data_IF_487602237152
#
_entry.id   IF_487602237152
#
_cell.length_a   1.000
_cell.length_b   1.000
_cell.length_c   1.000
_cell.angle_alpha   90.00
_cell.angle_beta   90.00
_cell.angle_gamma   90.00
#
_symmetry.space_group_name_H-M   'P 1'
#
loop_
_entity.id
_entity.type
_entity.pdbx_description
1 polymer ?
#
# COMPACT_ATOMS: atom_id res chain seq x y z
N UNK A 1 -11.53 -51.12 -0.76
CA UNK A 1 -10.11 -50.45 -0.78
C UNK A 1 -10.49 -48.99 0.06
N UNK A 2 -10.21 -48.24 0.89
CA UNK A 2 -10.32 -47.92 1.94
C UNK A 2 -10.00 -46.08 1.32
N UNK A 3 -11.18 -45.13 0.83
CA UNK A 3 -11.03 -43.90 0.66
C UNK A 3 -10.21 -43.61 2.50
N UNK A 4 -9.02 -43.03 2.11
CA UNK A 4 -8.26 -42.00 3.77
C UNK A 4 -9.18 -40.45 3.67
N UNK A 5 -9.83 -40.35 4.39
CA UNK A 5 -10.47 -38.95 4.87
C UNK A 5 -9.15 -38.05 5.24
N UNK A 6 -8.60 -37.57 4.53
CA UNK A 6 -7.80 -36.21 4.82
C UNK A 6 -8.04 -35.48 6.49
N UNK A 7 -8.18 -35.70 7.24
CA UNK A 7 -8.27 -35.09 8.05
C UNK A 7 -8.00 -33.36 8.51
N UNK A 8 -9.40 -32.74 8.81
CA UNK A 8 -9.79 -31.37 8.84
C UNK A 8 -9.34 -30.25 9.90
N UNK A 9 -8.30 -31.30 10.69
CA UNK A 9 -7.93 -31.25 11.79
C UNK A 9 -6.48 -30.13 12.07
N UNK A 10 -6.36 -29.41 11.44
CA UNK A 10 -4.80 -28.85 11.33
C UNK A 10 -4.81 -27.26 11.91
N UNK A 11 -6.12 -26.91 12.38
CA UNK A 11 -6.38 -25.39 12.10
C UNK A 11 -6.83 -24.97 13.56
N UNK A 12 -7.58 -25.66 15.14
CA UNK A 12 -7.53 -25.39 16.41
C UNK A 12 -6.59 -24.84 17.22
N UNK A 13 -5.03 -25.41 17.11
CA UNK A 13 -4.10 -24.92 17.33
C UNK A 13 -3.97 -23.54 17.53
N UNK A 14 -3.88 -22.76 16.10
CA UNK A 14 -3.28 -21.74 15.64
C UNK A 14 -4.96 -20.70 15.99
N UNK A 15 -6.01 -20.98 15.55
CA UNK A 15 -6.94 -20.27 15.89
C UNK A 15 -7.28 -20.04 17.67
N UNK A 16 -6.74 -21.09 18.49
CA UNK A 16 -7.05 -20.72 19.97
C UNK A 16 -5.71 -19.91 20.34
N UNK A 17 -4.72 -20.47 19.51
CA UNK A 17 -3.32 -18.49 19.88
C UNK A 17 -3.80 -17.28 19.30
N UNK A 18 -4.71 -17.28 18.47
CA UNK A 18 -5.08 -15.95 18.21
C UNK A 18 -6.07 -15.02 18.90
N UNK A 19 -6.95 -16.05 19.41
CA UNK A 19 -7.96 -16.37 20.22
C UNK A 19 -7.71 -15.61 21.81
N UNK A 20 -6.12 -16.28 22.31
CA UNK A 20 -5.52 -16.45 23.50
C UNK A 20 -5.03 -15.23 23.21
N UNK A 21 -4.67 -14.53 22.28
CA UNK A 21 -4.24 -13.23 22.39
C UNK A 21 -4.80 -11.75 22.48
N UNK A 22 -5.85 -12.32 21.63
CA UNK A 22 -7.18 -11.47 22.02
C UNK A 22 -7.90 -11.48 23.15
N UNK A 23 -7.77 -12.11 23.87
CA UNK A 23 -8.37 -12.36 25.02
C UNK A 23 -7.51 -11.02 26.47
N UNK A 24 -5.88 -10.97 26.15
CA UNK A 24 -5.15 -10.68 27.46
C UNK A 24 -5.29 -8.80 27.50
N UNK A 25 -5.83 -8.00 26.05
CA UNK A 25 -5.66 -6.77 26.15
C UNK A 25 -7.33 -6.55 25.21
N UNK A 26 -8.40 -6.41 25.90
CA UNK A 26 -9.40 -5.94 25.24
C UNK A 26 -9.14 -4.27 24.42
N UNK A 27 -8.09 -4.94 23.33
CA UNK A 27 -7.56 -3.35 22.61
C UNK A 27 -9.34 -2.73 22.30
N UNK A 28 -9.30 -1.38 22.01
CA UNK A 28 -9.78 -0.79 21.99
C UNK A 28 -10.36 -0.84 20.42
N UNK A 29 -11.56 -1.58 19.57
CA UNK A 29 -11.80 -1.36 18.27
C UNK A 29 -12.07 0.17 17.33
N UNK A 30 -10.96 -0.29 16.98
CA UNK A 30 -10.90 0.82 16.14
C UNK A 30 -12.37 1.61 15.51
N UNK A 31 -12.77 3.21 16.16
CA UNK A 31 -14.11 3.50 15.36
C UNK A 31 -14.33 3.30 14.08
N UNK A 32 -15.28 3.10 13.85
CA UNK A 32 -16.42 3.65 12.26
C UNK A 32 -16.46 4.78 11.87
N UNK A 33 -16.31 5.94 10.76
CA UNK A 33 -16.97 7.20 10.58
C UNK A 33 -17.76 6.80 9.51
N UNK A 34 -18.68 7.53 9.47
CA UNK A 34 -19.70 7.35 8.31
C UNK A 34 -19.05 8.72 7.44
N UNK A 35 -18.66 8.85 5.96
CA UNK A 35 -18.99 9.71 5.13
C UNK A 35 -19.70 8.97 3.91
N UNK A 36 -20.07 10.07 3.16
CA UNK A 36 -21.17 9.91 2.22
C UNK A 36 -21.81 8.69 1.66
N UNK A 37 -22.23 8.24 3.14
CA UNK A 37 -23.34 6.87 3.44
C UNK A 37 -21.96 5.42 3.03
N UNK A 38 -21.02 5.50 3.14
CA UNK A 38 -19.93 4.84 3.42
C UNK A 38 -19.81 4.40 5.10
N UNK A 39 -18.90 3.11 5.35
CA UNK A 39 -18.49 3.42 6.69
C UNK A 39 -16.92 2.88 6.41
N UNK A 40 -16.10 3.34 7.26
CA UNK A 40 -14.82 3.71 7.02
C UNK A 40 -14.14 2.92 8.00
N UNK A 41 -13.17 2.54 8.42
CA UNK A 41 -12.02 1.81 9.74
C UNK A 41 -11.22 2.25 9.86
N UNK A 42 -9.66 2.71 9.67
CA UNK A 42 -8.40 2.85 10.41
C UNK A 42 -7.86 1.77 10.60
N UNK A 43 -7.24 0.72 10.60
CA UNK A 43 -6.47 -0.28 11.16
C UNK A 43 -4.86 -0.34 11.27
N UNK A 44 -4.66 0.18 12.38
CA UNK A 44 -2.63 0.29 12.51
C UNK A 44 -2.65 -0.72 13.24
N UNK A 45 -3.17 -1.37 13.79
CA UNK A 45 -2.00 -2.80 15.08
C UNK A 45 -2.39 -4.07 13.87
N UNK A 46 -1.68 -4.58 13.84
CA UNK A 46 -1.01 -5.81 12.94
C UNK A 46 -1.83 -7.21 13.45
N UNK A 47 -2.37 -7.26 14.01
CA UNK A 47 -3.14 -8.31 14.58
C UNK A 47 -4.83 -7.98 15.08
N UNK A 48 -5.18 -6.42 14.66
CA UNK A 48 -6.53 -6.19 14.36
C UNK A 48 -6.80 -6.11 12.85
N UNK A 49 -5.56 -5.96 12.20
CA UNK A 49 -5.68 -5.70 10.79
C UNK A 49 -6.01 -7.47 10.10
N UNK A 50 -4.88 -8.18 10.76
CA UNK A 50 -5.34 -9.95 10.16
C UNK A 50 -6.90 -9.95 10.86
N UNK A 51 -7.74 -9.75 12.01
CA UNK A 51 -8.58 -10.38 12.48
C UNK A 51 -9.85 -9.81 10.97
N UNK A 52 -9.59 -8.71 10.93
CA UNK A 52 -10.60 -8.10 9.56
C UNK A 52 -10.56 -8.82 8.32
N UNK A 53 -8.85 -9.08 8.42
CA UNK A 53 -8.43 -9.70 6.86
C UNK A 53 -9.41 -11.04 7.00
N UNK A 54 -9.18 -12.10 7.85
CA UNK A 54 -9.79 -12.93 8.16
C UNK A 54 -11.03 -12.83 8.06
N UNK A 55 -11.88 -12.22 8.85
CA UNK A 55 -13.60 -12.15 8.97
C UNK A 55 -14.11 -11.64 7.59
N UNK A 56 -13.10 -10.65 7.31
CA UNK A 56 -13.58 -10.64 5.60
C UNK A 56 -13.71 -12.17 4.83
N UNK A 57 -12.71 -12.63 4.30
CA UNK A 57 -12.38 -14.05 3.90
C UNK A 57 -13.93 -15.39 4.24
N UNK A 58 -13.74 -15.19 6.04
CA UNK A 58 -14.67 -16.44 6.37
C UNK A 58 -16.46 -15.97 6.20
N UNK A 59 -16.53 -14.78 6.33
CA UNK A 59 -17.95 -14.17 6.16
C UNK A 59 -18.67 -14.08 4.86
N UNK A 60 -17.93 -14.02 3.67
CA UNK A 60 -18.51 -13.77 2.45
C UNK A 60 -19.10 -14.99 2.33
N UNK A 61 -19.92 -14.88 1.10
CA UNK A 61 -21.14 -15.41 1.03
C UNK A 61 -21.09 -15.79 -0.44
N UNK A 62 -21.06 -14.67 -1.17
CA UNK A 62 -21.17 -15.10 -2.86
C UNK A 62 -19.99 -14.78 -3.37
N UNK A 63 -19.18 -13.62 -3.20
CA UNK A 63 -17.82 -13.54 -4.42
C UNK A 63 -16.39 -12.81 -3.10
N UNK A 64 -15.36 -13.35 -3.28
CA UNK A 64 -14.73 -12.64 -2.96
C UNK A 64 -13.61 -12.35 -4.25
N UNK A 65 -12.46 -10.97 -3.95
CA UNK A 65 -11.98 -10.58 -5.05
C UNK A 65 -10.72 -10.31 -4.34
N UNK A 66 -9.80 -10.54 -4.70
CA UNK A 66 -8.32 -10.40 -3.92
C UNK A 66 -7.51 -9.81 -5.65
N UNK A 67 -6.64 -8.73 -4.88
CA UNK A 67 -5.09 -8.18 -6.05
C UNK A 67 -3.84 -7.67 -4.55
N UNK A 68 -3.10 -9.05 -4.76
CA UNK A 68 -1.94 -8.16 -4.07
C UNK A 68 -0.87 -8.01 -4.84
N UNK A 69 0.34 -7.32 -4.48
CA UNK A 69 1.39 -7.28 -5.10
C UNK A 69 2.32 -8.29 -5.11
N UNK A 70 2.31 -8.87 -3.47
CA UNK A 70 3.20 -9.93 -2.92
C UNK A 70 2.02 -10.75 -2.09
N UNK A 71 2.11 -11.91 -2.40
CA UNK A 71 1.83 -13.47 -2.04
C UNK A 71 3.05 -14.36 -1.50
N UNK A 72 3.18 -13.92 -0.49
CA UNK A 72 4.32 -15.06 0.04
C UNK A 72 3.87 -16.74 0.34
N UNK A 73 4.88 -17.64 0.06
CA UNK A 73 4.65 -19.20 0.54
C UNK A 73 5.08 -19.18 1.73
N UNK A 74 4.85 -18.11 2.99
CA UNK A 74 5.10 -18.65 4.65
C UNK A 74 3.46 -18.80 5.14
N UNK A 75 3.78 -18.50 6.49
CA UNK A 75 2.73 -18.98 7.87
C UNK A 75 1.92 -18.15 7.24
N UNK A 76 1.81 -16.96 6.89
CA UNK A 76 0.36 -16.36 6.89
C UNK A 76 -0.35 -16.37 5.38
N UNK A 77 0.44 -16.76 4.39
CA UNK A 77 0.64 -17.29 3.08
C UNK A 77 -0.55 -18.14 2.98
N UNK A 78 0.27 -19.35 3.71
CA UNK A 78 -0.69 -20.71 3.83
C UNK A 78 -1.91 -20.70 4.55
N UNK A 79 -1.97 -19.96 5.46
CA UNK A 79 -2.88 -19.75 6.35
C UNK A 79 -3.88 -19.01 5.78
N UNK A 80 -4.19 -17.89 4.70
CA UNK A 80 -4.87 -17.41 4.02
C UNK A 80 -5.16 -17.88 2.69
N UNK A 81 -4.24 -19.07 2.10
CA UNK A 81 -4.75 -19.74 1.48
C UNK A 81 -6.00 -20.84 1.57
N UNK A 82 -5.52 -21.61 2.59
CA UNK A 82 -6.37 -22.47 3.60
C UNK A 82 -8.11 -21.72 3.33
N UNK A 83 -8.23 -20.58 3.80
CA UNK A 83 -9.13 -20.16 3.99
C UNK A 83 -10.27 -19.71 2.56
N UNK A 84 -8.99 -19.20 1.53
CA UNK A 84 -9.75 -19.05 0.33
C UNK A 84 -10.22 -20.37 -0.58
N UNK A 85 -9.39 -21.54 0.25
CA UNK A 85 -9.55 -22.73 -0.38
C UNK A 85 -11.04 -23.61 0.42
N UNK A 86 -11.41 -22.73 2.11
CA UNK A 86 -13.03 -23.35 2.42
C UNK A 86 -13.72 -22.41 1.88
N UNK A 87 -13.27 -20.97 1.55
CA UNK A 87 -14.51 -20.42 0.73
C UNK A 87 -15.43 -20.73 -0.39
N UNK A 88 -13.66 -21.32 -1.70
CA UNK A 88 -14.75 -22.21 -2.55
C UNK A 88 -15.18 -23.03 -2.72
N UNK A 89 -14.72 -23.86 -1.08
CA UNK A 89 -15.90 -25.12 -0.79
C UNK A 89 -17.08 -24.92 -0.64
N UNK A 90 -17.35 -24.01 0.18
CA UNK A 90 -18.27 -23.47 0.73
C UNK A 90 -19.49 -22.81 -0.11
N UNK A 91 -18.96 -22.68 -1.66
CA UNK A 91 -19.80 -21.72 -3.27
C UNK A 91 -19.50 -20.88 -3.56
N UNK A 92 -18.25 -19.99 -2.38
CA UNK A 92 -18.03 -18.62 -3.02
C UNK A 92 -16.99 -18.69 -4.03
N UNK A 93 -17.34 -17.57 -5.17
CA UNK A 93 -16.82 -17.55 -6.20
C UNK A 93 -15.71 -16.74 -5.66
N UNK A 94 -14.20 -17.18 -5.77
CA UNK A 94 -13.04 -16.63 -5.38
C UNK A 94 -12.37 -16.14 -6.45
N UNK A 95 -11.89 -14.90 -6.70
CA UNK A 95 -10.59 -14.80 -7.98
C UNK A 95 -9.57 -13.62 -7.02
N UNK A 96 -8.49 -14.32 -7.26
CA UNK A 96 -7.32 -13.81 -7.02
C UNK A 96 -6.63 -13.22 -8.11
N UNK A 97 -5.92 -12.35 -7.88
CA UNK A 97 -4.73 -11.70 -8.55
C UNK A 97 -3.24 -11.36 -7.66
N UNK A 98 -2.35 -11.50 -8.75
CA UNK A 98 -0.98 -11.54 -8.00
C UNK A 98 -0.08 -10.24 -9.07
N UNK A 99 0.78 -10.10 -8.92
CA UNK A 99 1.83 -9.17 -9.29
C UNK A 99 3.18 -10.69 -9.51
N UNK A 100 3.56 -10.63 -10.40
CA UNK A 100 4.50 -11.54 -11.11
C UNK A 100 5.90 -11.28 -10.57
N UNK A 101 6.00 -9.76 -10.59
CA UNK A 101 7.49 -9.50 -9.76
C UNK A 101 7.67 -9.72 -8.05
N UNK A 102 6.39 -9.06 -7.39
CA UNK A 102 6.31 -8.94 -6.55
C UNK A 102 5.80 -10.71 -5.75
N UNK A 103 5.55 -11.28 -6.53
CA UNK A 103 5.30 -12.66 -5.68
C UNK A 103 6.37 -13.86 -6.93
N UNK A 104 7.39 -13.17 -7.19
CA UNK A 104 8.56 -14.29 -7.67
C UNK A 104 8.93 -15.34 -7.00
N UNK A 105 8.89 -14.51 -5.60
CA UNK A 105 9.29 -15.92 -4.62
C UNK A 105 8.38 -16.93 -4.64
N UNK A 106 7.35 -16.94 -4.74
CA UNK A 106 6.18 -17.88 -4.79
C UNK A 106 6.10 -18.66 -6.01
N UNK A 107 6.52 -20.43 -5.99
CA UNK A 107 6.15 -21.36 -7.10
C UNK A 107 5.01 -21.28 -7.16
N UNK A 108 4.65 -21.81 -8.39
CA UNK A 108 3.14 -21.53 -8.72
C UNK A 108 2.45 -22.66 -8.41
N UNK A 109 3.19 -23.66 -8.29
CA UNK A 109 2.13 -25.31 -7.63
C UNK A 109 1.83 -24.98 -5.98
N UNK A 110 2.47 -23.52 -5.73
CA UNK A 110 2.08 -23.26 -4.39
C UNK A 110 0.39 -22.79 -4.08
N UNK A 111 -0.13 -22.25 -5.90
CA UNK A 111 -1.31 -22.47 -5.50
C UNK A 111 -2.17 -23.13 -6.12
N UNK A 112 -2.13 -24.28 -6.35
CA UNK A 112 -2.45 -25.65 -7.22
C UNK A 112 -3.81 -25.52 -6.44
N UNK A 113 -3.81 -26.10 -5.15
CA UNK A 113 -4.79 -26.67 -4.45
C UNK A 113 -6.01 -25.87 -4.13
N UNK A 114 -5.58 -24.36 -4.66
CA UNK A 114 -6.77 -23.10 -4.28
C UNK A 114 -7.32 -23.46 -6.05
N UNK A 115 -6.51 -23.49 -7.03
CA UNK A 115 -6.81 -23.46 -8.46
C UNK A 115 -8.02 -24.96 -8.27
N UNK A 116 -7.60 -25.98 -7.60
CA UNK A 116 -8.15 -26.99 -7.96
C UNK A 116 -9.41 -27.23 -7.13
N UNK A 117 -9.68 -26.25 -6.00
CA UNK A 117 -10.68 -25.90 -5.44
C UNK A 117 -11.65 -25.17 -6.06
N UNK A 118 -11.69 -24.58 -7.56
CA UNK A 118 -12.41 -23.67 -8.07
C UNK A 118 -12.02 -22.44 -8.00
N UNK A 119 -10.96 -21.96 -6.78
CA UNK A 119 -10.31 -20.67 -6.97
C UNK A 119 -9.77 -20.07 -8.42
N UNK A 120 -9.98 -19.15 -8.51
CA UNK A 120 -10.05 -18.24 -10.08
C UNK A 120 -8.23 -17.59 -9.73
N UNK A 121 -7.25 -17.63 -10.19
CA UNK A 121 -5.64 -17.37 -10.20
C UNK A 121 -5.39 -16.75 -11.32
N UNK A 122 -5.08 -14.80 -11.57
CA UNK A 122 -4.20 -14.52 -12.20
C UNK A 122 -3.47 -14.29 -12.19
N UNK A 123 -2.35 -14.19 -13.02
CA UNK A 123 -1.35 -13.08 -12.76
C UNK A 123 -0.65 -11.96 -13.75
N UNK A 124 -0.44 -10.50 -13.01
CA UNK A 124 -0.30 -9.70 -13.66
C UNK A 124 1.09 -9.75 -13.98
N UNK A 125 1.25 -10.03 -15.21
CA UNK A 125 2.57 -9.70 -15.75
C UNK A 125 2.39 -9.24 -17.35
N UNK A 126 3.04 -7.82 -17.59
CA UNK A 126 2.66 -7.20 -18.68
C UNK A 126 4.11 -7.78 -19.75
N UNK A 127 3.60 -8.93 -20.27
CA UNK A 127 4.58 -9.57 -21.00
C UNK A 127 5.05 -8.65 -22.40
N UNK A 128 6.51 -9.11 -22.56
CA UNK A 128 7.70 -8.30 -23.63
C UNK A 128 7.63 -7.03 -23.96
N UNK A 129 9.16 -6.91 -23.82
CA UNK A 129 10.05 -6.22 -24.03
C UNK A 129 10.25 -4.97 -22.99
N UNK A 130 9.54 -4.07 -22.97
CA UNK A 130 9.82 -2.96 -22.29
C UNK A 130 8.95 -2.86 -21.17
N UNK A 131 7.74 -3.48 -21.23
CA UNK A 131 6.94 -3.60 -20.22
C UNK A 131 6.99 -4.03 -18.69
N UNK A 132 8.13 -4.72 -18.91
CA UNK A 132 8.49 -5.21 -17.48
C UNK A 132 8.67 -4.79 -16.08
N UNK A 133 9.12 -3.46 -16.30
CA UNK A 133 9.34 -2.66 -15.26
C UNK A 133 7.80 -1.84 -15.00
N UNK A 134 6.61 -2.13 -15.43
CA UNK A 134 5.37 -1.90 -14.49
C UNK A 134 5.26 -3.02 -14.19
N UNK A 135 4.93 -2.33 -12.32
CA UNK A 135 4.30 -3.38 -11.39
C UNK A 135 2.71 -2.88 -10.72
N UNK A 136 1.68 -3.80 -11.24
CA UNK A 136 0.88 -3.53 -10.50
C UNK A 136 1.42 -3.41 -9.03
N UNK A 137 1.15 -2.35 -8.25
CA UNK A 137 1.45 -2.17 -6.36
C UNK A 137 0.42 -2.26 -5.55
N UNK A 138 -0.77 -2.29 -6.65
CA UNK A 138 -2.16 -2.64 -5.56
C UNK A 138 -2.04 -3.45 -4.43
N UNK A 139 -3.17 -3.45 -3.00
CA UNK A 139 -3.49 -4.37 -2.34
C UNK A 139 -4.87 -3.96 -2.14
N UNK A 140 -5.65 -5.02 -1.91
CA UNK A 140 -7.42 -4.92 -2.48
C UNK A 140 -7.93 -6.47 -1.71
N UNK A 141 -9.13 -6.25 -1.09
CA UNK A 141 -9.80 -7.78 -1.05
C UNK A 141 -10.82 -6.59 -0.85
N UNK A 142 -12.61 -7.44 -1.53
CA UNK A 142 -13.35 -7.04 -1.88
C UNK A 142 -14.44 -8.18 -1.62
N UNK A 143 -15.34 -8.14 -0.64
CA UNK A 143 -16.25 -9.14 -0.45
C UNK A 143 -17.73 -8.87 -0.48
N UNK A 144 -18.09 -9.69 -1.42
CA UNK A 144 -19.43 -9.94 -1.81
C UNK A 144 -20.19 -8.09 -2.49
N UNK A 145 -19.36 -7.48 -2.91
CA UNK A 145 -18.89 -5.89 -3.50
C UNK A 145 -20.10 -5.26 -2.52
N UNK A 146 -19.57 -5.24 -1.25
CA UNK A 146 -20.35 -4.66 0.14
C UNK A 146 -19.09 -4.25 0.37
N UNK A 147 -18.20 -5.27 1.23
CA UNK A 147 -16.80 -4.61 2.14
C UNK A 147 -15.74 -4.82 1.40
N UNK A 148 -15.14 -3.69 1.92
CA UNK A 148 -13.43 -4.00 1.16
C UNK A 148 -12.43 -3.68 2.58
N UNK A 149 -11.21 -4.46 2.07
CA UNK A 149 -9.93 -3.90 3.08
C UNK A 149 -8.63 -3.58 2.12
N UNK A 150 -8.43 -2.03 1.87
CA UNK A 150 -7.30 -2.08 1.45
C UNK A 150 -6.40 -1.54 1.99
N UNK A 151 -4.64 -1.47 1.41
CA UNK A 151 -3.90 -0.72 2.60
C UNK A 151 -2.19 -0.71 1.78
N UNK A 152 -1.69 -0.81 2.38
CA UNK A 152 -0.05 -0.55 1.83
C UNK A 152 0.33 -2.18 2.52
N UNK A 153 -0.45 -3.41 2.86
CA UNK A 153 0.39 -4.29 2.84
C UNK A 153 -0.27 -5.32 2.15
N UNK A 154 1.00 -6.49 2.24
CA UNK A 154 0.85 -7.72 1.48
C UNK A 154 0.64 -8.99 2.49
N UNK A 155 0.94 -9.58 1.80
CA UNK A 155 0.66 -11.42 2.25
C UNK A 155 1.61 -12.06 2.79
N UNK A 156 2.18 -11.61 3.23
CA UNK A 156 3.70 -11.71 4.36
C UNK A 156 3.51 -11.42 5.17
N UNK A 157 3.89 -12.53 6.64
CA UNK A 157 4.52 -13.04 7.52
C UNK A 157 4.75 -11.52 8.40
N UNK A 158 5.88 -10.79 7.84
CA UNK A 158 6.29 -9.38 8.06
C UNK A 158 5.30 -8.31 8.70
N UNK A 159 4.19 -8.03 7.69
CA UNK A 159 3.31 -7.33 7.73
C UNK A 159 2.65 -7.48 8.63
N UNK A 160 2.16 -8.77 9.34
CA UNK A 160 1.23 -8.87 10.93
C UNK A 160 1.77 -9.67 11.93
N UNK A 161 2.72 -9.45 11.83
CA UNK A 161 3.63 -9.78 13.32
C UNK A 161 3.43 -11.23 13.61
N UNK A 162 3.59 -11.96 12.50
CA UNK A 162 3.53 -13.48 12.60
C UNK A 162 4.58 -13.86 13.36
N UNK A 163 5.92 -13.29 12.95
CA UNK A 163 7.21 -14.69 13.48
C UNK A 163 7.51 -13.87 14.87
N UNK A 164 6.69 -12.55 15.75
CA UNK A 164 7.21 -12.54 17.07
C UNK A 164 5.82 -13.92 18.30
N UNK A 165 5.62 -14.55 17.95
CA UNK A 165 4.47 -15.45 18.49
C UNK A 165 5.48 -16.55 18.55
N UNK A 166 6.59 -16.44 17.99
CA UNK A 166 7.40 -17.60 17.86
C UNK A 166 9.08 -17.49 19.40
N UNK A 167 9.39 -16.48 19.31
CA UNK A 167 10.53 -16.28 20.10
C UNK A 167 10.53 -15.21 20.36
N UNK A 168 10.38 -15.22 22.14
CA UNK A 168 10.60 -13.88 23.25
C UNK A 168 12.34 -13.72 23.26
N UNK A 169 13.36 -13.37 22.15
CA UNK A 169 14.61 -13.48 22.19
C UNK A 169 15.35 -12.18 21.81
N UNK A 170 14.89 -11.20 22.18
CA UNK A 170 15.16 -9.87 22.01
C UNK A 170 15.78 -9.08 21.00
N UNK A 171 15.63 -9.73 19.97
CA UNK A 171 15.84 -9.31 18.24
C UNK A 171 14.80 -8.18 18.28
N UNK A 172 15.44 -6.96 17.39
CA UNK A 172 14.58 -6.27 16.97
C UNK A 172 13.54 -6.15 15.95
N UNK A 173 12.46 -5.65 15.99
CA UNK A 173 11.00 -6.04 15.98
C UNK A 173 11.27 -5.26 14.43
N UNK A 174 11.53 -6.32 13.40
CA UNK A 174 12.01 -6.12 11.76
C UNK A 174 10.43 -6.16 11.03
N UNK A 175 9.47 -6.53 11.52
CA UNK A 175 8.01 -6.06 10.85
C UNK A 175 7.88 -4.79 10.50
N UNK A 176 6.38 -4.95 9.52
CA UNK A 176 6.32 -3.61 8.67
C UNK A 176 5.19 -2.64 9.52
N UNK A 177 5.12 -1.77 10.15
CA UNK A 177 4.16 -0.51 10.33
C UNK A 177 3.61 -0.41 9.16
N UNK A 178 2.26 -0.96 8.86
CA UNK A 178 1.38 -0.30 7.86
C UNK A 178 -0.42 0.27 8.50
N UNK A 179 -0.50 0.45 7.44
CA UNK A 179 -2.27 0.65 7.59
C UNK A 179 -2.82 0.23 6.52
N UNK A 180 -4.13 -0.63 7.15
CA UNK A 180 -5.62 -0.83 6.60
C UNK A 180 -6.23 0.12 6.31
N UNK A 181 -7.36 0.46 5.06
CA UNK A 181 -8.44 0.81 5.66
C UNK A 181 -9.75 -0.18 5.25
N UNK A 182 -10.36 -0.57 6.16
CA UNK A 182 -11.56 -1.48 5.86
C UNK A 182 -12.88 -0.46 5.39
N UNK A 183 -14.02 -0.74 4.48
CA UNK A 183 -14.73 0.17 3.60
C UNK A 183 -16.17 -0.64 3.86
N UNK A 184 -17.04 -0.30 4.05
CA UNK A 184 -18.07 -0.52 3.89
C UNK A 184 -19.35 0.09 3.40
N UNK A 185 -20.04 -0.03 2.21
CA UNK A 185 -20.98 0.92 1.34
C UNK A 185 -21.02 0.62 -0.16
N UNK A 186 -21.89 1.56 -0.85
CA UNK A 186 -21.98 1.92 -2.13
C UNK A 186 -20.52 1.94 -2.51
N UNK A 187 -19.69 2.68 -2.53
CA UNK A 187 -18.25 2.87 -2.75
C UNK A 187 -17.36 1.66 -3.29
N UNK A 188 -17.89 0.60 -2.68
CA UNK A 188 -17.14 -0.71 -2.31
C UNK A 188 -17.70 -1.26 -4.03
N UNK A 189 -18.84 -0.93 -4.58
CA UNK A 189 -19.34 -1.61 -5.82
C UNK A 189 -18.26 -0.93 -6.90
N UNK A 190 -17.81 0.69 -6.71
CA UNK A 190 -16.72 1.32 -7.83
C UNK A 190 -15.55 0.27 -7.80
N UNK A 191 -15.03 -0.03 -6.31
CA UNK A 191 -13.97 -0.39 -6.40
C UNK A 191 -13.86 -1.82 -7.10
N UNK A 192 -15.32 -2.82 -6.70
CA UNK A 192 -15.58 -3.98 -7.74
C UNK A 192 -15.54 -3.77 -9.15
N UNK A 193 -15.70 -2.70 -9.71
CA UNK A 193 -15.99 -2.44 -10.90
C UNK A 193 -14.83 -2.11 -11.32
N UNK A 194 -13.99 -1.73 -10.78
CA UNK A 194 -12.21 -1.85 -11.27
C UNK A 194 -11.69 -2.77 -11.32
N UNK A 195 -11.65 -3.51 -10.53
CA UNK A 195 -11.79 -5.12 -10.44
C UNK A 195 -12.06 -5.70 -11.19
N UNK A 196 -12.83 -5.66 -11.55
CA UNK A 196 -13.56 -6.62 -13.36
C UNK A 196 -12.80 -6.22 -14.32
N UNK A 197 -12.63 -4.66 -14.34
CA UNK A 197 -11.61 -4.19 -15.60
C UNK A 197 -10.80 -4.62 -15.64
N UNK A 198 -9.46 -4.73 -14.30
CA UNK A 198 -8.39 -4.68 -14.35
C UNK A 198 -8.02 -6.32 -14.39
N UNK A 199 -9.42 -7.06 -13.83
CA UNK A 199 -9.00 -8.93 -14.46
C UNK A 199 -9.48 -9.12 -15.80
N UNK A 200 -9.94 -8.35 -16.66
CA UNK A 200 -10.60 -8.97 -18.05
C UNK A 200 -9.07 -8.41 -18.61
N UNK A 201 -8.73 -7.06 -18.09
CA UNK A 201 -7.42 -6.77 -18.79
C UNK A 201 -6.14 -7.73 -18.70
N UNK A 202 -5.85 -7.97 -17.60
CA UNK A 202 -5.26 -9.68 -17.25
C UNK A 202 -5.49 -10.54 -18.08
N UNK A 203 -7.03 -11.27 -18.07
CA UNK A 203 -6.99 -12.58 -18.95
C UNK A 203 -7.02 -12.42 -20.27
N UNK A 204 -7.47 -10.99 -20.59
CA UNK A 204 -7.39 -10.68 -22.15
C UNK A 204 -6.33 -10.14 -22.73
N UNK A 205 -5.77 -8.80 -22.31
CA UNK A 205 -5.07 -8.43 -23.04
C UNK A 205 -3.68 -7.88 -22.14
N UNK A 206 -2.97 -8.82 -21.28
CA UNK A 206 -1.97 -8.74 -20.41
C UNK A 206 -0.86 -9.08 -21.35
N UNK A 207 -0.24 -7.40 -21.26
CA UNK A 207 0.98 -6.87 -21.99
C UNK A 207 0.15 -6.05 -23.26
N UNK A 208 -0.90 -5.80 -23.35
CA UNK A 208 -1.19 -4.33 -23.70
C UNK A 208 -0.95 -3.09 -23.09
N UNK A 209 -0.12 -2.51 -23.25
CA UNK A 209 0.51 -1.17 -22.05
C UNK A 209 -0.78 -0.03 -22.88
N UNK A 210 -1.03 -0.04 -23.76
CA UNK A 210 -1.96 0.96 -24.31
C UNK A 210 -3.33 1.04 -23.86
N UNK A 211 -3.87 0.12 -23.55
CA UNK A 211 -4.74 -0.30 -23.27
C UNK A 211 -4.97 -0.32 -21.94
N UNK A 212 -3.94 -0.61 -21.01
CA UNK A 212 -3.98 -0.11 -19.37
C UNK A 212 -3.97 1.01 -19.31
N UNK A 213 -3.16 2.29 -20.11
CA UNK A 213 -2.91 3.17 -20.52
C UNK A 213 -4.11 3.80 -20.15
N UNK A 214 -5.17 3.57 -21.24
CA UNK A 214 -6.35 3.66 -21.59
C UNK A 214 -7.61 3.51 -20.28
N UNK A 215 -7.21 2.52 -19.75
CA UNK A 215 -8.25 2.12 -18.35
C UNK A 215 -7.90 3.26 -17.08
N UNK A 216 -6.38 3.15 -16.74
CA UNK A 216 -6.00 4.44 -16.00
C UNK A 216 -6.39 5.57 -16.03
N UNK A 217 -6.09 6.11 -17.24
CA UNK A 217 -6.79 7.57 -17.93
C UNK A 217 -8.17 8.14 -17.99
N UNK A 218 -9.00 6.62 -18.23
CA UNK A 218 -10.33 7.08 -18.57
C UNK A 218 -11.09 6.22 -16.90
N UNK A 219 -11.00 5.69 -16.28
CA UNK A 219 -11.38 5.27 -15.02
C UNK A 219 -12.04 6.88 -14.06
N UNK A 220 -13.42 6.86 -14.33
CA UNK A 220 -14.33 7.44 -13.70
C UNK A 220 -13.90 7.86 -11.88
N UNK A 221 -12.81 8.77 -11.52
CA UNK A 221 -12.43 8.50 -10.57
C UNK A 221 -13.74 9.46 -9.35
N UNK A 222 -14.69 9.86 -10.33
CA UNK A 222 -15.51 10.41 -8.88
C UNK A 222 -15.18 12.03 -8.72
N UNK A 223 -15.97 12.40 -8.74
CA UNK A 223 -16.22 13.92 -7.98
C UNK A 223 -16.59 14.36 -6.31
N UNK A 224 -17.44 13.23 -5.66
CA UNK A 224 -17.64 13.55 -4.58
C UNK A 224 -16.68 13.29 -3.72
N UNK A 225 -17.08 13.16 -2.30
CA UNK A 225 -16.25 13.06 -1.07
C UNK A 225 -15.30 11.77 -0.88
N UNK A 226 -15.29 10.91 -1.70
CA UNK A 226 -15.07 9.79 -2.24
C UNK A 226 -14.56 9.87 -3.74
N UNK A 227 -13.16 9.19 -3.53
CA UNK A 227 -12.81 9.66 -4.81
C UNK A 227 -11.29 7.99 -5.19
N UNK A 228 -11.55 7.18 -5.69
CA UNK A 228 -10.78 6.76 -6.41
C UNK A 228 -9.68 6.83 -7.19
N UNK A 229 -8.94 7.28 -7.21
CA UNK A 229 -7.71 8.14 -7.33
C UNK A 229 -7.23 6.92 -8.38
N UNK A 230 -6.41 6.78 -9.70
CA UNK A 230 -5.75 5.64 -9.98
C UNK A 230 -4.54 6.03 -10.33
N UNK A 231 -2.90 5.66 -9.91
CA UNK A 231 -1.86 6.00 -10.83
C UNK A 231 -1.49 4.28 -11.84
N UNK A 232 -0.54 5.18 -12.50
CA UNK A 232 -0.23 3.81 -13.48
C UNK A 232 0.63 4.65 -14.98
N UNK A 233 1.20 3.59 -15.54
CA UNK A 233 2.36 4.03 -16.51
C UNK A 233 1.64 5.07 -17.73
N UNK A 234 1.98 6.20 -17.05
CA UNK A 234 1.14 7.83 -17.80
C UNK A 234 2.56 8.80 -18.16
N UNK A 235 2.36 8.97 -19.91
CA UNK A 235 2.69 10.54 -20.11
C UNK A 235 2.85 11.68 -19.50
N UNK A 236 1.77 11.67 -18.82
CA UNK A 236 1.24 12.71 -18.10
C UNK A 236 0.65 12.20 -16.60
N UNK A 237 0.67 13.60 -15.74
CA UNK A 237 0.16 12.93 -14.29
C UNK A 237 -1.19 11.96 -14.65
N UNK A 238 -0.94 10.83 -13.79
CA UNK A 238 -2.29 10.50 -13.24
C UNK A 238 -3.45 11.00 -12.48
N UNK A 239 -4.31 10.27 -12.25
CA UNK A 239 -5.57 10.95 -11.75
C UNK A 239 -5.08 11.40 -9.83
N UNK A 240 -4.21 10.20 -9.64
CA UNK A 240 -3.43 10.40 -7.95
C UNK A 240 -2.66 11.58 -8.04
N UNK A 241 -1.32 11.42 -9.08
CA UNK A 241 -0.74 12.68 -8.99
C UNK A 241 -0.93 13.77 -9.29
N UNK A 242 -2.56 14.34 -10.21
CA UNK A 242 -2.96 15.32 -10.42
C UNK A 242 -3.66 15.76 -8.92
N UNK A 243 -4.26 15.05 -8.55
CA UNK A 243 -5.30 15.13 -7.60
C UNK A 243 -4.43 15.79 -6.04
N UNK A 244 -3.24 15.36 -5.97
CA UNK A 244 -2.20 15.42 -4.85
C UNK A 244 -1.49 16.89 -4.99
N UNK A 245 -1.45 16.68 -6.51
CA UNK A 245 -0.67 18.40 -6.79
C UNK A 245 -1.32 19.22 -6.45
N UNK A 246 -2.67 19.41 -6.88
CA UNK A 246 -3.60 20.15 -6.51
C UNK A 246 -3.97 20.90 -5.38
N UNK A 247 -4.24 19.44 -4.51
CA UNK A 247 -4.31 20.08 -3.08
C UNK A 247 -2.89 20.84 -1.91
N UNK A 248 -1.72 19.90 -2.34
CA UNK A 248 -0.56 20.85 -1.66
C UNK A 248 -0.60 22.29 -2.74
N UNK A 249 -1.16 23.03 -3.86
CA UNK A 249 -0.57 23.52 -4.01
C UNK A 249 -1.70 24.73 -3.76
N UNK A 250 -2.87 24.34 -3.12
CA UNK A 250 -4.13 25.77 -2.15
C UNK A 250 -3.78 24.97 -0.64
N UNK A 251 -3.48 24.09 -0.54
CA UNK A 251 -3.53 23.16 1.08
C UNK A 251 -2.71 24.49 2.11
N UNK A 252 -2.48 24.28 3.59
CA UNK A 252 -2.60 24.90 4.07
C UNK A 252 -1.84 24.04 5.37
N UNK A 253 -2.23 22.96 5.03
CA UNK A 253 -1.77 21.75 6.51
C UNK A 253 -1.40 20.52 5.95
N UNK A 254 -0.06 19.65 6.02
CA UNK A 254 0.19 18.71 5.06
C UNK A 254 0.72 18.15 6.43
N UNK A 255 0.11 16.35 6.47
CA UNK A 255 0.76 15.69 7.10
C UNK A 255 0.75 14.45 6.05
N UNK A 256 2.08 14.28 5.83
CA UNK A 256 2.90 12.77 5.00
C UNK A 256 3.92 11.79 6.22
N UNK A 257 3.03 10.59 5.63
CA UNK A 257 3.21 9.34 6.11
C UNK A 257 3.63 8.75 4.84
N UNK A 258 4.72 8.01 4.32
CA UNK A 258 5.08 7.00 3.46
C UNK A 258 6.65 6.58 3.18
N UNK A 259 6.13 5.01 3.34
CA UNK A 259 7.89 4.63 3.10
C UNK A 259 8.99 4.47 2.44
N UNK A 260 8.48 5.27 1.01
CA UNK A 260 9.56 5.80 0.09
C UNK A 260 9.33 7.16 -0.58
N UNK A 261 10.36 7.93 -0.29
CA UNK A 261 10.22 9.65 -0.17
C UNK A 261 11.21 9.77 -1.24
N UNK A 262 10.62 9.93 -2.79
CA UNK A 262 11.51 10.81 -4.23
C UNK A 262 10.99 11.37 -4.93
N UNK A 263 10.04 12.26 -4.19
CA UNK A 263 9.40 13.03 -5.28
C UNK A 263 9.43 13.67 -6.36
N UNK A 264 9.44 13.67 -7.59
CA UNK A 264 9.52 14.72 -8.75
C UNK A 264 9.84 16.09 -7.89
N UNK A 265 10.78 17.03 -8.75
CA UNK A 265 10.63 18.28 -8.43
C UNK A 265 9.11 19.45 -7.90
N UNK A 266 8.24 18.83 -9.20
CA UNK A 266 7.08 19.69 -9.23
C UNK A 266 6.33 19.53 -7.77
N UNK A 267 6.13 18.08 -7.23
CA UNK A 267 5.85 17.85 -5.83
C UNK A 267 6.21 18.25 -4.42
N UNK A 268 8.02 18.33 -4.83
CA UNK A 268 9.08 19.01 -4.04
C UNK A 268 8.36 20.43 -3.20
N UNK A 269 8.35 20.71 -4.63
CA UNK A 269 8.38 22.27 -4.94
C UNK A 269 7.32 22.86 -4.10
N UNK A 270 6.19 22.24 -4.31
CA UNK A 270 4.76 22.41 -3.61
C UNK A 270 5.03 22.04 -2.28
N UNK A 271 5.32 21.01 -1.84
CA UNK A 271 5.28 20.84 -0.34
C UNK A 271 6.46 22.15 0.35
N UNK A 272 7.35 21.82 -0.42
CA UNK A 272 8.45 23.31 0.20
C UNK A 272 7.43 24.81 0.40
N UNK A 273 6.66 24.88 -1.11
CA UNK A 273 6.14 25.75 -1.14
C UNK A 273 4.80 26.22 0.10
N UNK A 274 3.68 24.92 0.78
CA UNK A 274 3.09 25.44 1.31
C UNK A 274 3.59 25.96 2.47
N UNK A 275 4.58 24.97 2.90
CA UNK A 275 5.45 25.77 4.30
C UNK A 275 6.05 27.07 4.50
N UNK A 276 6.45 27.29 3.10
CA UNK A 276 6.93 28.95 2.64
C UNK A 276 5.76 29.82 3.11
N UNK A 277 4.74 29.42 2.84
CA UNK A 277 3.59 30.62 2.41
C UNK A 277 2.71 30.74 3.72
N UNK A 278 3.08 30.19 5.12
CA UNK A 278 3.13 30.00 6.33
C UNK A 278 2.39 28.80 6.86
N UNK A 279 1.97 27.46 6.08
CA UNK A 279 1.47 26.50 6.09
C UNK A 279 2.40 25.92 6.90
N UNK A 280 2.15 24.54 7.75
CA UNK A 280 2.16 23.58 8.43
C UNK A 280 2.81 22.09 7.29
N UNK A 281 3.73 21.63 7.44
CA UNK A 281 4.31 20.27 7.14
C UNK A 281 4.65 19.27 8.12
N UNK A 282 4.23 18.35 8.09
CA UNK A 282 5.16 17.07 9.00
C UNK A 282 5.16 15.79 8.29
N UNK A 283 6.38 15.58 7.84
CA UNK A 283 6.27 14.74 7.23
C UNK A 283 7.15 13.38 7.98
N UNK A 284 6.73 12.18 8.16
CA UNK A 284 7.66 11.33 8.58
C UNK A 284 8.39 10.42 7.59
N UNK A 285 9.09 9.73 7.75
CA UNK A 285 9.72 8.90 6.78
C UNK A 285 10.41 7.79 7.97
N UNK A 286 10.96 6.05 6.84
CA UNK A 286 11.34 5.26 7.72
C UNK A 286 12.78 5.58 8.19
N UNK A 287 12.99 5.47 9.35
CA UNK A 287 14.64 5.46 9.85
C UNK A 287 15.52 4.17 9.63
N UNK A 288 14.30 3.10 9.24
CA UNK A 288 15.00 1.40 9.09
C UNK A 288 13.88 0.95 7.77
N UNK A 289 14.87 0.36 6.64
CA UNK A 289 14.23 0.45 5.86
C UNK A 289 14.71 -1.46 5.05
N UNK A 290 14.50 -1.87 4.58
CA UNK A 290 14.95 -2.96 3.27
C UNK A 290 15.97 -2.49 2.37
N UNK A 291 15.57 -1.44 2.31
CA UNK A 291 15.90 -0.59 0.48
C UNK A 291 17.11 0.97 1.10
N UNK A 292 18.43 0.42 1.90
CA UNK A 292 19.01 1.46 2.11
C UNK A 292 19.41 2.87 1.07
N UNK A 293 18.78 2.75 -0.40
CA UNK A 293 18.71 3.62 -1.09
C UNK A 293 18.29 4.66 -0.99
N UNK A 294 16.94 4.09 -0.68
CA UNK A 294 15.81 5.05 -0.80
C UNK A 294 15.81 5.76 0.26
N UNK A 295 16.33 5.54 1.88
CA UNK A 295 16.05 6.37 2.49
C UNK A 295 17.84 7.43 1.90
N UNK A 296 18.87 6.96 1.29
CA UNK A 296 19.70 7.91 0.61
C UNK A 296 19.49 8.91 -0.13
N UNK A 297 18.01 8.78 -1.00
CA UNK A 297 17.38 9.62 -1.73
C UNK A 297 16.53 10.26 -0.84
N UNK A 298 15.82 9.86 0.33
CA UNK A 298 14.87 10.75 0.76
C UNK A 298 15.81 11.87 1.37
N UNK A 299 17.27 11.31 1.81
CA UNK A 299 17.93 12.50 3.03
C UNK A 299 18.62 13.51 2.04
N UNK A 300 18.85 13.25 0.76
CA UNK A 300 19.38 14.48 0.02
C UNK A 300 18.14 15.13 0.05
N UNK A 301 16.97 15.15 -0.11
CA UNK A 301 15.99 16.24 -0.49
C UNK A 301 15.53 16.96 1.10
N UNK A 302 16.23 16.52 2.01
CA UNK A 302 15.43 17.11 3.80
C UNK A 302 16.00 18.42 3.49
N UNK A 303 17.60 18.58 3.06
CA UNK A 303 17.92 20.08 3.35
C UNK A 303 17.35 21.28 2.33
N UNK A 304 16.59 21.12 1.57
CA UNK A 304 15.65 21.73 -0.06
C UNK A 304 13.73 22.03 1.46
N UNK A 305 13.67 20.73 1.97
CA UNK A 305 12.79 21.05 2.83
C UNK A 305 12.74 21.51 4.34
N UNK A 306 13.90 21.40 5.18
CA UNK A 306 14.07 22.05 6.33
C UNK A 306 14.74 23.07 6.07
N UNK A 307 14.85 23.89 4.96
CA UNK A 307 15.19 25.56 4.71
C UNK A 307 13.90 26.39 3.96
N UNK A 308 12.55 25.13 4.08
CA UNK A 308 11.51 25.61 3.92
C UNK A 308 10.46 25.80 4.60
N UNK A 309 11.05 25.84 6.51
CA UNK A 309 10.40 25.24 7.17
C UNK A 309 9.39 23.72 7.54
N UNK A 310 9.53 23.10 6.16
CA UNK A 310 9.07 21.32 6.79
C UNK A 310 9.60 21.03 7.74
N UNK A 311 8.80 20.74 8.46
CA UNK A 311 9.71 19.31 9.69
C UNK A 311 9.24 18.07 9.37
N UNK A 312 10.07 17.46 9.34
CA UNK A 312 10.67 16.23 9.09
C UNK A 312 11.08 14.87 10.22
N UNK A 313 10.72 13.89 10.03
CA UNK A 313 10.78 12.71 11.32
C UNK A 313 11.38 11.13 10.93
N UNK A 314 12.11 10.80 11.61
CA UNK A 314 12.31 9.59 11.22
C UNK A 314 11.69 8.59 11.89
N UNK A 315 10.86 7.98 11.71
CA UNK A 315 10.39 6.16 12.73
C UNK A 315 11.41 5.51 13.04
N UNK A 316 11.39 5.49 14.12
CA UNK A 316 12.66 4.32 14.44
C UNK A 316 12.05 2.59 14.89
N UNK A 317 11.07 2.54 15.30
CA UNK A 317 10.59 1.26 16.36
C UNK A 317 10.62 -0.32 14.89
N UNK A 318 10.23 0.39 13.88
CA UNK A 318 9.70 -0.35 12.84
C UNK A 318 10.30 -0.13 11.75
N UNK A 319 10.12 -0.95 10.69
CA UNK A 319 10.49 -0.39 9.16
C UNK A 319 8.81 -0.02 8.81
N UNK A 320 9.21 1.22 8.39
CA UNK A 320 8.03 2.08 8.14
C UNK A 320 7.51 1.78 6.50
N UNK A 321 5.99 1.14 6.65
CA UNK A 321 5.52 1.16 4.78
C UNK A 321 4.01 1.13 4.94
N UNK A 322 3.75 2.13 5.74
CA UNK A 322 2.35 3.34 5.53
C UNK A 322 2.38 4.27 4.49
N UNK A 323 1.09 4.05 3.73
CA UNK A 323 1.16 5.20 2.89
C UNK A 323 -0.09 6.19 3.01
N UNK A 324 0.33 7.06 3.90
CA UNK A 324 -1.03 8.33 4.03
C UNK A 324 -0.55 9.65 4.13
N UNK A 325 -1.63 10.41 3.22
CA UNK A 325 -1.20 11.75 3.23
C UNK A 325 -2.59 12.53 3.28
N UNK A 326 -2.31 13.39 4.45
CA UNK A 326 -3.42 14.43 4.68
C UNK A 326 -2.74 15.51 4.14
N UNK A 327 -3.94 16.77 3.21
CA UNK A 327 -4.01 17.68 3.22
C UNK A 327 -4.97 18.49 3.25
N UNK A 328 -5.53 19.59 4.45
CA UNK A 328 -6.23 19.98 5.14
C UNK A 328 -7.01 18.89 5.19
N UNK A 329 -8.64 18.64 4.94
CA UNK A 329 -9.49 17.56 4.91
C UNK A 329 -9.81 16.85 4.12
N UNK A 330 -8.58 16.25 2.99
CA UNK A 330 -8.83 15.56 2.42
C UNK A 330 -7.61 14.22 2.97
N UNK A 331 -8.08 12.95 3.24
CA UNK A 331 -7.20 12.07 3.10
C UNK A 331 -6.93 11.06 2.10
N UNK A 332 -5.56 10.88 2.04
CA UNK A 332 -5.02 10.15 0.67
C UNK A 332 -4.85 8.44 1.39
N UNK A 333 -5.09 7.48 1.41
CA UNK A 333 -5.12 5.69 2.00
C UNK A 333 -4.50 5.37 0.67
N UNK A 334 -3.81 4.02 0.68
CA UNK A 334 -3.97 3.40 -0.57
C UNK A 334 -2.41 2.78 -0.63
N UNK A 335 -1.87 2.49 -1.74
CA UNK A 335 -0.77 1.78 -2.13
C UNK A 335 0.18 2.37 -2.78
N UNK A 336 0.07 3.76 -3.25
CA UNK A 336 1.47 4.67 -3.67
C UNK A 336 1.68 5.05 -2.46
N UNK A 337 3.60 4.62 -2.95
CA UNK A 337 4.62 5.82 -2.38
C UNK A 337 4.43 7.05 -2.75
N UNK A 338 5.19 7.98 -1.96
CA UNK A 338 5.62 8.93 -2.05
C UNK A 338 6.90 9.47 -3.36
N UNK A 339 6.91 8.55 -4.25
CA UNK A 339 8.11 8.68 -5.27
C UNK A 339 7.78 8.59 -6.68
N UNK A 340 8.43 8.24 -7.70
CA UNK A 340 8.58 8.82 -9.03
C UNK A 340 7.95 7.11 -9.89
N UNK A 341 8.34 6.21 -9.10
CA UNK A 341 7.19 4.90 -9.73
C UNK A 341 6.10 5.22 -9.12
N UNK A 342 5.67 5.21 -8.43
CA UNK A 342 4.41 5.08 -7.57
C UNK A 342 3.37 6.36 -8.27
N UNK A 343 3.94 7.52 -8.68
CA UNK A 343 3.48 8.66 -9.70
C UNK A 343 3.57 8.49 -10.89
N UNK A 344 3.83 7.54 -11.60
CA UNK A 344 4.00 7.75 -12.81
C UNK A 344 3.89 6.26 -13.77
N UNK A 345 4.26 5.29 -12.69
CA UNK A 345 5.12 3.52 -13.96
C UNK A 345 4.06 2.57 -13.29
N UNK A 346 4.20 2.84 -11.83
CA UNK A 346 3.45 1.16 -11.12
C UNK A 346 2.06 1.86 -11.26
N UNK A 347 1.19 0.46 -11.49
CA UNK A 347 -0.18 0.98 -11.08
C UNK A 347 -0.29 0.90 -9.50
N UNK A 348 -1.28 1.95 -9.15
CA UNK A 348 -1.21 2.27 -7.94
C UNK A 348 -3.08 2.80 -7.95
N UNK A 349 -3.16 2.57 -6.60
CA UNK A 349 -4.75 3.01 -6.64
C UNK A 349 -4.65 3.64 -4.71
N UNK A 350 -5.20 5.27 -4.89
CA UNK A 350 -5.55 5.89 -3.53
C UNK A 350 -6.57 6.06 -3.52
N UNK A 351 -7.09 5.71 -2.46
CA UNK A 351 -8.53 6.77 -1.75
C UNK A 351 -8.77 8.10 -1.21
N UNK A 352 -9.08 8.76 -1.98
CA UNK A 352 -9.02 10.53 -1.55
C UNK A 352 -10.79 10.12 -0.97
N UNK A 353 -10.76 10.90 0.81
CA UNK A 353 -11.70 10.91 1.73
C UNK A 353 -11.76 12.62 1.81
N UNK A 354 -12.19 13.25 1.24
CA UNK A 354 -12.58 14.73 2.18
C UNK A 354 -13.58 15.07 2.78
N UNK A 355 -13.75 14.29 4.21
CA UNK A 355 -14.24 14.45 5.23
C UNK A 355 -13.40 15.59 6.65
N UNK A 356 -13.74 15.99 7.48
CA UNK A 356 -12.92 16.30 8.25
C UNK A 356 -12.63 16.22 9.44
N UNK A 357 -13.81 15.19 10.24
CA UNK A 357 -13.58 14.02 11.41
C UNK A 357 -12.65 12.93 10.51
N UNK A 358 -12.96 12.63 9.25
CA UNK A 358 -11.89 11.25 9.12
C UNK A 358 -10.50 12.04 8.92
N UNK A 359 -10.18 12.85 8.75
CA UNK A 359 -9.18 13.70 8.63
C UNK A 359 -8.54 13.96 10.34
N UNK A 360 -9.10 14.28 10.97
CA UNK A 360 -9.14 14.53 12.59
C UNK A 360 -8.51 13.48 12.87
N UNK A 361 -9.16 12.24 12.52
CA UNK A 361 -8.76 10.84 12.99
C UNK A 361 -7.45 10.23 12.77
N UNK A 362 -7.63 10.71 11.35
CA UNK A 362 -6.47 10.32 10.46
C UNK A 362 -5.08 10.44 10.85
N UNK A 363 -4.98 12.22 11.71
CA UNK A 363 -4.40 12.99 12.03
C UNK A 363 -3.36 12.37 13.36
N UNK A 364 -4.56 11.39 14.22
CA UNK A 364 -4.54 11.05 15.60
C UNK A 364 -3.42 9.46 15.40
N UNK A 365 -3.67 9.27 13.91
CA UNK A 365 -2.80 7.74 13.30
C UNK A 365 -1.43 8.35 13.30
N UNK A 366 -1.46 9.80 12.81
CA UNK A 366 -0.17 10.16 12.16
C UNK A 366 0.77 10.81 13.65
N UNK A 367 -0.31 11.17 14.66
CA UNK A 367 0.53 11.76 16.32
C UNK A 367 1.12 10.57 16.66
N UNK A 368 0.18 9.08 16.66
CA UNK A 368 1.05 8.19 17.70
C UNK A 368 2.41 7.45 16.71
N UNK A 369 2.31 7.77 15.77
CA UNK A 369 3.68 7.78 15.14
C UNK A 369 4.66 8.81 15.07
N UNK A 370 4.10 9.87 14.66
CA UNK A 370 4.77 11.29 16.00
C UNK A 370 6.28 10.79 17.13
N UNK A 371 5.35 10.55 18.06
CA UNK A 371 5.45 10.08 18.99
C UNK A 371 6.91 9.15 18.93
N UNK A 372 6.99 8.21 18.19
CA UNK A 372 8.16 7.24 17.97
C UNK A 372 9.28 7.60 16.95
N UNK A 373 9.38 8.99 16.74
CA UNK A 373 10.15 9.38 15.39
C UNK A 373 10.61 10.50 15.60
N UNK A 374 12.03 10.25 15.66
CA UNK A 374 13.46 11.26 15.45
C UNK A 374 12.76 12.62 14.86
N UNK A 375 13.32 13.73 14.94
CA UNK A 375 13.31 15.04 14.97
C UNK A 375 14.42 14.98 13.64
N UNK A 376 14.46 15.50 12.71
CA UNK A 376 15.55 16.00 11.96
C UNK A 376 15.37 17.26 11.97
N UNK A 377 16.04 18.11 12.60
CA UNK A 377 16.77 19.23 12.64
C UNK A 377 17.56 19.97 11.34
N UNK A 378 17.91 21.23 11.08
CA UNK A 378 18.70 21.31 9.99
C UNK A 378 20.41 21.11 10.75
N UNK A 379 20.39 21.40 11.84
CA UNK A 379 21.92 21.09 12.38
C UNK A 379 21.67 19.83 12.51
N UNK A 380 21.41 18.51 12.63
CA UNK A 380 21.49 17.26 13.11
C UNK A 380 21.49 16.61 11.22
N UNK A 381 21.07 17.68 10.99
CA UNK A 381 21.01 17.42 8.82
C UNK A 381 22.81 18.04 8.87
N UNK A 382 22.42 18.54 8.87
CA UNK A 382 23.91 19.77 8.42
C UNK A 382 25.19 18.58 8.79
N UNK A 383 25.26 17.91 9.90
CA UNK A 383 25.80 17.27 11.02
C UNK A 383 26.47 15.81 10.23
N UNK A 384 25.00 15.10 9.58
CA UNK A 384 24.87 14.12 8.98
C UNK A 384 25.78 14.24 7.66
N UNK A 385 25.46 15.81 7.01
CA UNK A 385 25.87 15.80 5.78
C UNK A 385 27.15 16.11 5.06
N UNK A 386 28.39 14.99 5.84
CA UNK A 386 29.38 14.95 5.14
C UNK A 386 29.71 14.70 3.78
N UNK A 387 30.71 14.80 3.53
CA UNK A 387 31.18 14.48 2.23
C UNK A 387 31.12 13.21 1.35
N UNK A 388 31.21 12.51 2.07
CA UNK A 388 30.81 10.77 2.07
C UNK A 388 29.28 10.52 1.98
N UNK A 389 28.66 10.93 2.91
CA UNK A 389 26.90 10.74 3.24
C UNK A 389 26.45 11.78 2.19
N UNK A 390 27.13 12.94 1.37
CA UNK A 390 26.36 13.38 0.47
C UNK A 390 26.55 12.69 -0.90
N UNK A 391 27.52 12.28 -1.34
CA UNK A 391 28.07 11.47 -2.03
C UNK A 391 26.97 10.25 -2.37
N UNK A 392 27.09 9.82 -1.22
CA UNK A 392 26.28 8.34 -1.26
C UNK A 392 25.08 8.62 -1.32
N UNK A 393 23.97 9.58 -0.81
CA UNK A 393 22.66 9.98 -0.94
C UNK A 393 22.81 10.28 -2.31
N UNK A 394 23.32 11.17 -2.46
CA UNK A 394 23.89 11.58 -4.30
C UNK A 394 23.69 10.02 -5.42
N UNK A 395 24.67 9.36 -4.93
CA UNK A 395 24.42 8.18 -5.99
C UNK A 395 23.03 7.41 -5.48
N UNK A 396 22.08 7.17 -4.53
CA UNK A 396 20.99 6.86 -4.05
C UNK A 396 20.01 7.30 -5.04
N UNK A 397 19.80 8.59 -4.69
CA UNK A 397 18.72 9.30 -5.01
C UNK A 397 18.88 9.49 -7.02
N UNK A 398 20.04 9.14 -7.39
CA UNK A 398 20.63 8.76 -9.05
C UNK A 398 19.93 7.20 -9.33
N UNK A 399 20.35 6.55 -8.80
CA UNK A 399 19.77 4.89 -8.41
C UNK A 399 18.28 4.58 -8.92
N UNK A 400 17.55 5.66 -7.89
CA UNK A 400 16.32 5.47 -7.14
C UNK A 400 15.19 6.39 -8.48
N UNK A 401 15.58 7.26 -8.74
CA UNK A 401 15.42 8.88 -9.56
C UNK A 401 15.59 8.81 -10.84
N UNK A 402 16.64 8.28 -11.02
CA UNK A 402 16.91 8.65 -12.41
C UNK A 402 17.57 7.37 -13.15
N UNK A 403 17.96 6.18 -12.78
CA UNK A 403 18.00 5.19 -13.97
C UNK A 403 16.93 4.35 -13.55
N UNK A 404 16.36 4.04 -12.13
CA UNK A 404 14.50 3.12 -12.40
C UNK A 404 13.57 4.24 -12.93
N UNK A 405 13.94 5.24 -12.78
CA UNK A 405 12.96 5.65 -13.54
C UNK A 405 12.86 6.10 -15.04
N UNK A 406 14.15 6.22 -15.15
CA UNK A 406 14.50 7.09 -16.61
C UNK A 406 14.63 5.74 -17.47
N UNK A 407 15.20 4.74 -17.34
CA UNK A 407 15.44 3.62 -17.39
C UNK A 407 14.13 2.92 -18.31
N UNK A 408 13.13 2.75 -17.07
CA UNK A 408 11.82 2.32 -16.92
C UNK A 408 11.04 3.01 -18.03
N UNK A 409 11.14 4.30 -17.84
CA UNK A 409 10.30 5.30 -18.85
C UNK A 409 10.84 5.12 -20.25
N UNK A 410 11.87 5.21 -20.89
CA UNK A 410 12.67 5.11 -22.12
C UNK A 410 11.71 3.80 -22.61
N UNK A 411 11.96 2.84 -21.93
CA UNK A 411 11.93 1.47 -22.15
C UNK A 411 10.21 1.04 -22.68
N UNK A 412 9.31 2.30 -21.68
CA UNK A 412 7.66 1.72 -21.85
C UNK A 412 7.38 2.46 -22.77
N UNK A 413 7.83 4.05 -22.49
CA UNK A 413 7.22 4.84 -23.41
C UNK A 413 7.83 5.57 -25.06
N UNK A 414 9.26 5.20 -25.02
CA UNK A 414 9.51 5.45 -26.32
C UNK A 414 9.79 6.75 -26.40
N UNK A 415 11.41 7.31 -26.18
CA UNK A 415 11.29 8.43 -26.79
C UNK A 415 11.66 8.63 -28.46
N UNK A 416 10.16 9.34 -28.66
CA UNK A 416 10.68 10.19 -29.87
C UNK A 416 11.36 11.16 -29.31
N UNK A 417 12.52 11.32 -30.85
CA UNK A 417 12.89 12.92 -30.31
C UNK A 417 11.99 13.94 -31.24
#
# INVERSE_FOLDING_TARGET
MVCRCVDVNLCPNLMESIDANMRQSQPEIPPWFEVGGNRLQLIREPAKRLSALVDMLQTANKSLKLFFYMFEDDRLGRMILDILIAACKRGVAVEMMIDSFGSNGTPRKFFDPFTQAGGKLAVFSPRFSTSYFVRNHQKMIIADDRSALIGGFNIADDYFNMQQQAEDDGLADDSWEDLGLAIEGPEVANLASYYRLLSNWVYQNNGNMRSLRRMVRHWPSGDGQFRWLLGGPSNRLSPWASAIKKDLEHGSRLDLVTAYFSPGQGLLRRIGGLSKRGGQSRIILPGKTDNGATIGASRLLYGYLLKRHARIFEYQPRRLHTKLVIVDDAVYIGSANFDLRSLFINVEMMLRVDDADFANHARNMVDILHENADPITPELHKSRRTFLNRLRWTISYFLVNTLDYRVTRRLNFGIRK
#
